data_IF_890534150869
#
_entry.id   IF_890534150869
#
_cell.length_a   1.000
_cell.length_b   1.000
_cell.length_c   1.000
_cell.angle_alpha   90.00
_cell.angle_beta   90.00
_cell.angle_gamma   90.00
#
_symmetry.space_group_name_H-M   'P 1'
#
loop_
_entity.id
_entity.type
_entity.pdbx_description
1 polymer ?
#
# COMPACT_ATOMS: atom_id res chain seq x y z
N UNK A 1 -6.60 13.99 28.49
CA UNK A 1 -5.10 13.99 28.86
C UNK A 1 -4.68 14.29 27.06
N UNK A 2 -4.95 15.34 26.93
CA UNK A 2 -4.43 16.00 25.32
C UNK A 2 -2.72 16.41 25.74
N UNK A 3 -1.83 15.53 25.22
CA UNK A 3 -0.43 16.51 25.32
C UNK A 3 0.33 15.75 24.30
N UNK A 4 1.18 15.72 23.40
CA UNK A 4 2.28 15.58 22.76
C UNK A 4 2.44 15.56 20.85
N UNK A 5 1.03 15.86 20.58
CA UNK A 5 0.93 15.17 18.55
C UNK A 5 1.53 16.34 18.02
N UNK A 6 1.28 17.53 19.07
CA UNK A 6 1.64 19.13 17.94
C UNK A 6 3.19 19.38 17.11
N UNK A 7 4.13 18.59 17.91
CA UNK A 7 5.04 18.87 17.09
C UNK A 7 5.10 18.44 15.98
N UNK A 8 4.94 16.56 15.79
CA UNK A 8 5.15 15.99 14.49
C UNK A 8 4.66 16.55 13.43
N UNK A 9 3.43 17.23 13.37
CA UNK A 9 2.50 17.44 12.49
C UNK A 9 3.47 19.06 11.58
N UNK A 10 4.19 19.45 12.52
CA UNK A 10 5.10 20.69 11.84
C UNK A 10 6.39 20.34 10.92
N UNK A 11 7.02 19.38 11.28
CA UNK A 11 8.22 18.64 10.52
C UNK A 11 7.56 18.16 9.00
N UNK A 12 6.77 17.50 9.19
CA UNK A 12 6.07 16.88 7.86
C UNK A 12 5.59 18.14 7.11
N UNK A 13 5.38 19.17 7.32
CA UNK A 13 4.93 20.44 7.03
C UNK A 13 5.99 21.55 6.20
N UNK A 14 7.05 20.98 6.88
CA UNK A 14 8.19 21.58 6.26
C UNK A 14 8.98 21.19 5.03
N UNK A 15 8.52 20.27 4.31
CA UNK A 15 8.66 19.71 3.23
C UNK A 15 7.69 19.71 2.00
N UNK A 16 7.08 20.66 1.85
CA UNK A 16 5.69 21.07 0.91
C UNK A 16 5.72 22.80 1.84
N UNK A 17 5.89 23.78 0.54
CA UNK A 17 5.60 25.29 0.96
C UNK A 17 4.26 25.38 1.43
N UNK A 18 4.64 26.57 2.85
CA UNK A 18 3.02 26.89 3.74
C UNK A 18 2.06 27.91 2.88
N UNK A 19 1.81 27.95 1.60
CA UNK A 19 0.58 28.62 0.85
C UNK A 19 -0.11 27.25 0.05
N UNK A 20 0.55 26.44 0.04
CA UNK A 20 -0.66 25.52 -0.66
C UNK A 20 -1.89 24.59 -0.18
N UNK A 21 -1.80 24.54 1.27
CA UNK A 21 -2.26 23.99 2.41
C UNK A 21 -3.90 24.10 2.60
N UNK A 22 -4.29 25.35 2.05
CA UNK A 22 -5.54 25.74 2.31
C UNK A 22 -6.87 25.39 2.10
N UNK A 23 -6.89 24.71 0.95
CA UNK A 23 -7.56 24.38 0.45
C UNK A 23 -8.02 22.76 0.73
N UNK A 24 -6.94 21.93 1.21
CA UNK A 24 -7.83 20.44 2.01
C UNK A 24 -7.81 20.38 3.05
N UNK A 25 -8.80 19.32 3.80
CA UNK A 25 -9.10 19.26 4.88
C UNK A 25 -7.83 19.08 5.56
N UNK A 26 -7.62 19.55 6.66
CA UNK A 26 -6.55 19.91 7.22
C UNK A 26 -6.00 18.69 8.04
N UNK A 27 -6.38 17.75 7.73
CA UNK A 27 -5.38 16.46 8.02
C UNK A 27 -5.34 15.25 7.05
N UNK A 28 -5.36 15.74 5.82
CA UNK A 28 -4.68 14.95 4.95
C UNK A 28 -3.32 14.76 4.39
N UNK A 29 -2.83 13.53 4.30
CA UNK A 29 -1.58 13.14 4.20
C UNK A 29 -1.22 12.81 2.82
N UNK A 30 0.00 13.91 2.43
CA UNK A 30 0.22 13.45 0.60
C UNK A 30 1.62 12.23 0.75
N UNK A 31 1.69 11.68 -0.30
CA UNK A 31 2.85 10.64 -0.56
C UNK A 31 4.08 11.49 -0.28
N UNK A 32 5.10 10.97 0.55
CA UNK A 32 6.40 11.50 0.46
C UNK A 32 7.55 10.90 -0.29
N UNK A 33 6.74 11.11 -1.56
CA UNK A 33 7.82 10.23 -2.99
C UNK A 33 9.52 10.86 -3.35
N UNK A 34 9.92 11.74 -2.60
CA UNK A 34 10.99 12.91 -2.79
C UNK A 34 11.70 12.01 -1.74
N UNK A 35 11.19 11.42 -0.88
CA UNK A 35 12.33 10.69 0.34
C UNK A 35 11.82 10.12 1.51
N UNK A 36 10.77 9.68 1.51
CA UNK A 36 9.94 9.55 3.07
C UNK A 36 8.18 8.30 2.91
N UNK A 37 8.71 7.98 1.59
CA UNK A 37 7.85 7.01 1.08
C UNK A 37 8.50 5.26 1.16
N UNK A 38 7.20 4.74 1.14
CA UNK A 38 7.38 3.13 0.42
C UNK A 38 7.98 2.83 -0.20
N UNK A 39 8.27 3.73 -1.25
CA UNK A 39 9.01 3.77 -2.87
C UNK A 39 9.77 3.73 -2.37
N UNK A 40 10.19 4.88 -1.45
CA UNK A 40 12.29 5.48 -1.40
C UNK A 40 12.73 4.52 -0.60
N UNK A 41 11.79 3.24 0.35
CA UNK A 41 12.18 2.66 1.11
C UNK A 41 12.93 1.24 -0.10
N UNK A 42 11.99 0.95 -0.57
CA UNK A 42 12.54 0.44 -1.93
C UNK A 42 14.01 0.42 -2.24
N UNK A 43 14.04 1.62 -2.96
CA UNK A 43 15.15 2.33 -3.58
C UNK A 43 16.29 2.51 -2.63
N UNK A 44 16.02 2.35 -1.24
CA UNK A 44 17.01 2.44 -1.02
C UNK A 44 17.61 0.84 -0.08
N UNK A 45 16.69 0.23 -0.01
CA UNK A 45 17.06 -1.20 -0.03
C UNK A 45 18.16 -2.01 -1.54
N UNK A 46 17.21 -1.54 -2.50
CA UNK A 46 18.25 -1.62 -3.94
C UNK A 46 19.77 -1.06 -3.70
N UNK A 47 19.97 0.10 -3.46
CA UNK A 47 21.33 0.77 -3.10
C UNK A 47 22.35 0.28 -2.23
N UNK A 48 21.60 -0.47 -1.05
CA UNK A 48 22.26 -0.76 0.02
C UNK A 48 23.03 -2.28 -0.76
N UNK A 49 22.27 -2.88 -1.50
CA UNK A 49 22.97 -3.98 -2.47
C UNK A 49 23.98 -3.71 -3.50
N UNK A 50 24.13 -2.67 -3.54
CA UNK A 50 24.49 -2.35 -4.84
C UNK A 50 23.56 -2.41 -5.99
N UNK A 51 22.41 -2.60 -6.08
CA UNK A 51 21.48 -2.79 -6.96
C UNK A 51 21.11 -1.38 -8.05
N UNK A 52 20.88 -0.93 -8.79
CA UNK A 52 20.24 -0.35 -9.71
C UNK A 52 18.84 0.43 -9.16
N UNK A 53 18.82 1.90 -9.53
CA UNK A 53 17.46 2.09 -9.26
C UNK A 53 17.00 3.08 -10.15
N UNK A 54 16.11 1.86 -11.32
CA UNK A 54 15.16 2.03 -12.47
C UNK A 54 14.64 2.90 -12.88
N UNK A 55 13.92 3.50 -11.59
CA UNK A 55 12.97 4.59 -11.64
C UNK A 55 12.94 6.01 -11.44
N UNK A 56 14.75 6.07 -10.88
CA UNK A 56 15.27 7.15 -10.51
C UNK A 56 14.67 7.62 -9.23
N UNK A 57 13.65 7.05 -8.88
CA UNK A 57 13.27 7.91 -7.36
C UNK A 57 14.72 7.26 -6.21
N UNK A 58 14.59 8.87 -4.98
CA UNK A 58 15.31 8.72 -3.98
C UNK A 58 15.58 7.79 -3.06
N UNK A 59 16.58 6.84 -2.89
CA UNK A 59 16.13 6.28 -1.77
C UNK A 59 15.91 7.01 -0.59
N UNK A 60 15.56 6.06 0.22
CA UNK A 60 15.38 6.41 2.14
C UNK A 60 16.47 6.35 2.81
N UNK A 61 16.92 7.57 3.11
CA UNK A 61 18.53 7.91 4.05
C UNK A 61 18.19 7.41 5.11
N UNK A 62 18.89 6.11 5.32
CA UNK A 62 18.95 5.52 6.60
C UNK A 62 19.37 5.64 7.96
N UNK A 63 20.79 6.19 7.54
CA UNK A 63 21.59 7.18 8.64
C UNK A 63 20.98 8.24 8.78
N UNK A 64 20.15 8.58 8.02
CA UNK A 64 19.98 10.19 8.55
C UNK A 64 18.98 10.34 9.78
N UNK A 65 18.16 9.35 9.39
CA UNK A 65 16.86 8.47 10.14
C UNK A 65 17.88 7.62 11.37
N UNK A 66 18.65 7.72 11.72
CA UNK A 66 18.84 7.01 12.88
C UNK A 66 19.11 5.14 12.60
N UNK A 67 19.13 4.71 11.53
CA UNK A 67 19.22 3.25 10.97
C UNK A 67 20.28 3.03 10.52
N UNK A 68 21.00 2.44 10.57
CA UNK A 68 21.92 1.19 10.17
C UNK A 68 22.19 0.14 9.39
N UNK A 69 22.32 -0.02 8.12
CA UNK A 69 22.37 -1.60 7.48
C UNK A 69 23.93 -1.74 7.29
N UNK A 70 24.99 -1.33 8.06
CA UNK A 70 26.44 -1.52 7.68
C UNK A 70 26.73 -2.83 7.76
N UNK A 71 27.80 -3.60 6.77
CA UNK A 71 27.33 -4.64 6.92
C UNK A 71 26.40 -6.09 7.12
N UNK A 72 25.25 -5.50 6.70
CA UNK A 72 23.70 -6.72 6.83
C UNK A 72 24.19 -7.02 4.99
N UNK A 73 24.60 -8.47 5.24
CA UNK A 73 24.20 -8.96 3.72
C UNK A 73 23.05 -9.85 3.51
N UNK A 74 21.95 -10.47 4.83
CA UNK A 74 20.60 -10.73 4.59
C UNK A 74 19.25 -10.41 4.98
N UNK A 75 19.04 -9.30 4.15
CA UNK A 75 17.84 -8.29 4.42
C UNK A 75 16.06 -9.34 4.26
N UNK A 76 15.87 -9.13 5.94
CA UNK A 76 14.21 -9.54 5.75
C UNK A 76 13.08 -8.43 6.12
N UNK A 77 12.45 -8.35 5.00
CA UNK A 77 11.22 -7.09 4.92
C UNK A 77 10.18 -7.89 4.81
N UNK A 78 9.33 -7.46 6.21
CA UNK A 78 8.07 -7.64 6.65
C UNK A 78 7.40 -6.33 6.44
N UNK A 79 6.30 -7.15 4.97
CA UNK A 79 5.35 -6.13 4.81
C UNK A 79 4.34 -6.44 5.16
N UNK A 80 3.60 -6.10 6.53
CA UNK A 80 2.52 -6.20 7.37
C UNK A 80 0.93 -5.77 6.92
N UNK A 81 0.15 -6.35 6.07
CA UNK A 81 -0.45 -5.45 5.46
C UNK A 81 -2.00 -4.73 6.04
N UNK A 82 -2.47 -3.34 6.13
CA UNK A 82 -3.07 -2.27 6.77
C UNK A 82 -2.42 -1.83 7.94
N UNK A 83 -1.34 -2.61 9.45
CA UNK A 83 -0.77 -2.07 10.19
C UNK A 83 -0.03 -0.89 9.91
N UNK A 84 -0.75 0.05 10.20
CA UNK A 84 -0.42 1.45 9.69
C UNK A 84 0.39 1.78 11.09
N UNK A 85 0.67 3.42 11.11
CA UNK A 85 2.15 4.03 11.90
C UNK A 85 0.63 3.91 13.48
N UNK A 86 -0.06 4.58 13.25
CA UNK A 86 -1.43 4.34 14.35
C UNK A 86 -1.69 3.20 14.85
N UNK A 87 -2.29 2.48 14.09
CA UNK A 87 -2.52 0.85 14.28
C UNK A 87 -1.87 0.84 15.72
N UNK A 88 -0.14 0.31 14.57
CA UNK A 88 0.70 -0.16 15.26
C UNK A 88 1.44 0.34 16.76
N UNK A 89 0.78 1.51 16.92
CA UNK A 89 1.37 2.50 17.94
C UNK A 89 0.50 2.39 19.27
N UNK A 90 -0.95 1.92 18.87
CA UNK A 90 -1.92 1.50 20.28
C UNK A 90 -1.55 -0.23 20.56
N UNK A 91 -1.01 -0.94 19.33
CA UNK A 91 -0.45 -2.26 20.12
C UNK A 91 0.96 -2.19 20.71
N UNK A 92 2.08 -1.73 20.12
CA UNK A 92 2.94 -1.34 21.14
C UNK A 92 2.58 -0.74 22.41
N UNK A 93 1.80 0.29 22.69
CA UNK A 93 0.99 0.81 23.86
C UNK A 93 0.55 -0.70 25.14
N UNK A 94 -0.52 -1.46 24.40
CA UNK A 94 -1.02 -2.23 24.90
C UNK A 94 -0.59 -3.60 24.93
N UNK A 95 0.76 -3.60 24.20
CA UNK A 95 1.74 -4.72 24.79
C UNK A 95 3.26 -4.86 24.95
N UNK A 96 3.99 -5.82 25.87
CA UNK A 96 5.38 -5.55 25.96
C UNK A 96 6.09 -6.22 25.01
N UNK A 97 7.06 -5.74 24.31
CA UNK A 97 7.78 -6.33 23.40
C UNK A 97 9.45 -5.93 23.93
N UNK A 98 10.13 -6.60 23.40
CA UNK A 98 11.67 -6.30 24.13
C UNK A 98 12.68 -5.72 23.19
N UNK A 99 11.80 -5.67 21.74
CA UNK A 99 12.78 -5.08 20.33
C UNK A 99 12.15 -4.44 19.93
N UNK A 100 10.82 -4.18 20.12
CA UNK A 100 9.62 -2.96 19.39
C UNK A 100 9.35 -2.19 20.72
N UNK A 101 9.70 -1.26 20.24
CA UNK A 101 9.58 0.21 21.25
C UNK A 101 8.86 1.05 20.31
N UNK A 102 7.90 2.27 20.80
CA UNK A 102 7.32 3.13 20.03
C UNK A 102 8.38 4.16 19.62
N UNK A 103 9.62 4.46 20.75
CA UNK A 103 10.34 5.39 20.40
C UNK A 103 11.42 4.89 18.99
N UNK A 104 11.83 3.80 18.65
CA UNK A 104 12.11 3.50 17.68
C UNK A 104 11.45 2.97 16.38
N UNK A 105 10.19 3.17 16.02
CA UNK A 105 9.61 3.11 14.94
C UNK A 105 9.71 5.12 14.40
N UNK A 106 9.54 4.74 13.10
CA UNK A 106 10.12 5.49 12.34
C UNK A 106 9.06 5.63 11.17
N UNK A 107 8.57 6.91 10.91
CA UNK A 107 7.15 7.04 9.86
C UNK A 107 7.59 7.08 8.86
N UNK A 108 7.12 6.61 7.52
CA UNK A 108 6.96 6.56 5.75
C UNK A 108 4.99 6.86 5.66
N UNK A 109 5.23 7.27 4.63
CA UNK A 109 4.10 7.59 3.77
C UNK A 109 3.73 6.50 3.08
N UNK A 110 2.56 6.01 2.77
CA UNK A 110 2.33 4.92 1.54
C UNK A 110 2.27 5.50 0.38
N UNK A 111 2.32 4.95 -0.53
CA UNK A 111 1.55 5.49 -1.85
C UNK A 111 -0.05 6.25 -2.06
N UNK A 112 -0.45 6.86 -3.02
CA UNK A 112 -1.88 6.93 -3.56
C UNK A 112 -2.13 6.61 -4.79
N UNK A 113 -3.34 5.91 -4.87
CA UNK A 113 -4.08 5.41 -3.99
C UNK A 113 -3.52 4.31 -2.54
N UNK A 114 -3.76 4.64 -1.41
CA UNK A 114 -3.26 3.98 -0.10
C UNK A 114 -4.39 2.35 -0.28
N UNK A 115 -3.24 1.38 -0.82
CA UNK A 115 -4.20 0.24 -1.14
C UNK A 115 -3.20 -0.95 -1.74
N UNK A 116 -3.30 -2.13 -1.52
CA UNK A 116 -2.98 -3.30 -1.21
C UNK A 116 -2.31 -3.17 -3.15
N UNK A 117 -2.96 -3.13 -4.12
CA UNK A 117 -2.57 -3.44 -5.26
C UNK A 117 -1.68 -2.81 -5.88
N UNK A 118 -2.02 -1.07 -5.16
CA UNK A 118 -0.42 -0.11 -5.38
C UNK A 118 0.45 0.26 -5.14
N UNK A 119 0.21 -0.21 -3.55
CA UNK A 119 1.57 -0.07 -2.71
C UNK A 119 2.37 -1.29 -2.64
N UNK A 120 1.75 -2.55 -3.09
CA UNK A 120 3.11 -3.93 -2.95
C UNK A 120 3.58 -3.64 -4.57
N UNK A 121 2.99 -2.96 -5.54
CA UNK A 121 3.68 -2.89 -6.92
C UNK A 121 4.60 -1.93 -6.41
N UNK A 122 4.58 -0.59 -5.77
CA UNK A 122 5.51 0.28 -5.80
C UNK A 122 6.49 -0.27 -4.70
N UNK A 123 6.12 -1.08 -4.07
CA UNK A 123 7.21 -1.66 -3.35
C UNK A 123 8.37 -2.90 -4.43
N UNK A 124 7.77 -3.55 -4.52
CA UNK A 124 8.42 -4.28 -5.54
C UNK A 124 8.84 -4.11 -6.56
N UNK A 125 9.16 -2.78 -7.18
CA UNK A 125 9.44 -2.33 -8.69
C UNK A 125 10.28 -1.23 -8.38
N UNK A 126 9.92 -0.16 -6.74
CA UNK A 126 10.69 0.72 -5.88
C UNK A 126 10.57 1.76 -7.29
N UNK A 127 8.97 1.94 -7.85
CA UNK A 127 8.70 3.14 -8.53
C UNK A 127 7.02 3.79 -8.17
N UNK A 128 6.73 4.80 -8.06
CA UNK A 128 5.48 4.95 -8.51
C UNK A 128 4.26 5.19 -9.15
N UNK A 129 2.95 4.93 -8.41
CA UNK A 129 1.68 4.69 -9.43
C UNK A 129 1.93 4.70 -10.61
N UNK A 130 2.46 6.08 -10.76
CA UNK A 130 2.27 6.75 -12.39
C UNK A 130 3.02 6.09 -12.89
N UNK A 131 4.04 5.47 -12.76
CA UNK A 131 5.41 4.47 -13.41
C UNK A 131 4.85 3.41 -13.81
N UNK A 132 4.09 2.33 -12.84
CA UNK A 132 3.90 1.04 -12.69
C UNK A 132 2.52 0.66 -13.57
N UNK A 133 1.46 2.13 -13.49
CA UNK A 133 0.58 1.96 -14.06
C UNK A 133 -0.91 0.93 -12.99
N UNK A 134 -0.48 0.26 -11.87
CA UNK A 134 -1.72 -0.11 -11.17
C UNK A 134 -1.92 1.31 -10.25
N UNK A 135 -3.12 1.51 -10.24
CA UNK A 135 -3.77 2.89 -9.71
C UNK A 135 -5.01 2.60 -8.73
N UNK A 136 -5.02 1.18 -8.24
CA UNK A 136 -6.23 1.32 -7.19
C UNK A 136 -6.44 -0.28 -7.87
N UNK A 137 -7.69 -0.75 -6.70
CA UNK A 137 -8.03 -1.68 -6.57
C UNK A 137 -9.23 -2.44 -7.48
N UNK A 138 -10.18 -1.64 -8.03
CA UNK A 138 -10.24 -1.16 -9.55
C UNK A 138 -10.02 -0.35 -10.33
N UNK A 139 -9.96 -1.04 -11.20
CA UNK A 139 -9.16 0.15 -12.32
C UNK A 139 -10.22 -0.51 -14.04
N UNK A 140 -10.23 0.99 -14.46
CA UNK A 140 -10.90 0.78 -15.76
C UNK A 140 -9.97 0.54 -16.80
N UNK A 141 -10.02 -0.94 -17.71
CA UNK A 141 -9.49 -1.36 -18.39
C UNK A 141 -9.69 -1.39 -20.06
N UNK A 142 -10.56 -0.93 -20.54
CA UNK A 142 -11.37 -0.79 -21.99
C UNK A 142 -10.87 -1.72 -22.93
N UNK A 143 -9.61 -2.29 -22.47
CA UNK A 143 -8.61 -3.04 -23.39
C UNK A 143 -9.41 -4.76 -23.22
N UNK A 144 -10.07 -4.63 -22.00
CA UNK A 144 -10.39 -5.85 -21.30
C UNK A 144 -11.22 -6.00 -20.65
N UNK A 145 -12.02 -5.16 -21.28
CA UNK A 145 -14.24 -5.37 -21.33
C UNK A 145 -14.31 -4.20 -20.20
N UNK A 146 -13.86 -3.20 -19.04
CA UNK A 146 -14.22 -2.21 -18.63
C UNK A 146 -13.49 -2.75 -17.12
N UNK A 147 -14.11 -2.69 -15.58
CA UNK A 147 -13.76 -2.59 -14.83
C UNK A 147 -12.94 -3.93 -14.30
N UNK A 148 -11.78 -3.64 -13.71
CA UNK A 148 -10.59 -4.82 -13.39
C UNK A 148 -10.62 -4.57 -12.51
N UNK A 149 -10.46 -5.91 -11.20
CA UNK A 149 -9.87 -5.86 -9.91
C UNK A 149 -8.34 -6.23 -10.19
N UNK A 150 -7.78 -5.11 -9.31
CA UNK A 150 -5.98 -5.09 -9.79
C UNK A 150 -5.32 -6.40 -9.09
N UNK A 151 -6.44 -7.06 -7.62
CA UNK A 151 -5.67 -7.94 -6.90
C UNK A 151 -5.60 -9.33 -7.41
N UNK A 152 -7.16 -9.33 -7.81
CA UNK A 152 -7.03 -10.40 -8.53
C UNK A 152 -7.06 -11.21 -9.93
N UNK A 153 -6.64 -10.26 -10.70
CA UNK A 153 -6.18 -9.87 -12.10
C UNK A 153 -7.68 -10.39 -13.19
N UNK A 154 -8.84 -9.70 -12.27
CA UNK A 154 -9.92 -10.31 -13.22
C UNK A 154 -11.28 -9.44 -13.23
N UNK A 155 -11.70 -9.43 -14.56
CA UNK A 155 -12.94 -8.27 -14.68
C UNK A 155 -13.68 -8.52 -13.51
N UNK A 156 -14.40 -7.30 -12.80
CA UNK A 156 -15.44 -7.50 -11.41
C UNK A 156 -16.39 -8.13 -11.74
N UNK A 157 -16.30 -8.84 -11.05
CA UNK A 157 -17.73 -10.19 -10.49
C UNK A 157 -17.37 -11.40 -11.26
N UNK A 158 -16.09 -11.73 -11.55
CA UNK A 158 -15.22 -13.04 -12.18
C UNK A 158 -14.58 -13.88 -11.79
N UNK A 159 -14.14 -15.02 -11.49
CA UNK A 159 -12.96 -15.51 -10.73
C UNK A 159 -11.87 -15.14 -11.14
N UNK A 160 -11.32 -15.12 -10.00
CA UNK A 160 -9.62 -15.22 -9.39
C UNK A 160 -8.57 -15.19 -11.19
N UNK A 161 -7.94 -14.54 -11.33
CA UNK A 161 -6.73 -14.46 -13.04
C UNK A 161 -7.36 -14.46 -13.91
N UNK A 162 -8.68 -14.74 -14.90
CA UNK A 162 -9.69 -14.61 -15.31
C UNK A 162 -9.12 -13.71 -17.04
N UNK A 163 -8.40 -12.58 -16.25
CA UNK A 163 -7.86 -12.12 -17.48
C UNK A 163 -6.87 -12.00 -18.25
N UNK A 164 -6.09 -13.68 -17.53
CA UNK A 164 -5.41 -14.66 -18.97
C UNK A 164 -5.99 -15.11 -19.63
N UNK A 165 -7.22 -15.44 -19.98
CA UNK A 165 -8.26 -15.66 -20.99
C UNK A 165 -8.75 -14.50 -21.81
N UNK A 166 -8.49 -13.03 -21.20
CA UNK A 166 -8.20 -12.09 -22.22
C UNK A 166 -7.01 -11.95 -22.64
N UNK A 167 -5.69 -12.45 -22.97
CA UNK A 167 -4.62 -12.40 -23.33
C UNK A 167 -4.04 -10.98 -22.77
N UNK A 168 -4.48 -11.14 -20.81
CA UNK A 168 -3.36 -10.65 -20.37
C UNK A 168 -2.05 -11.52 -19.48
N UNK A 169 -1.07 -10.71 -20.00
CA UNK A 169 0.04 -11.65 -19.44
C UNK A 169 1.08 -10.35 -18.24
N UNK A 170 0.42 -11.43 -17.07
CA UNK A 170 0.81 -10.77 -15.61
C UNK A 170 2.63 -10.19 -15.70
N UNK A 171 3.13 -10.90 -16.22
CA UNK A 171 5.11 -11.14 -16.48
C UNK A 171 5.28 -9.85 -17.38
N UNK A 172 4.45 -8.94 -18.20
CA UNK A 172 4.56 -8.16 -19.21
C UNK A 172 3.57 -7.03 -18.58
N UNK A 173 3.07 -6.96 -18.17
CA UNK A 173 1.92 -5.74 -17.63
C UNK A 173 2.68 -4.69 -17.30
N UNK A 174 4.08 -5.11 -16.25
CA UNK A 174 4.32 -3.90 -15.27
C UNK A 174 5.67 -4.24 -15.94
N UNK A 175 6.45 -2.66 -17.22
CA UNK A 175 7.36 -2.38 -17.94
C UNK A 175 8.37 -2.27 -17.04
N UNK A 176 8.40 -2.39 -15.55
CA UNK A 176 9.47 -1.59 -14.61
C UNK A 176 10.18 -2.78 -14.18
N UNK A 177 11.37 -2.83 -13.97
CA UNK A 177 12.18 -3.81 -13.27
C UNK A 177 11.56 -4.46 -11.58
N UNK A 178 11.64 -5.27 -11.13
CA UNK A 178 11.09 -5.76 -10.05
C UNK A 178 12.63 -5.35 -9.26
N UNK A 179 12.12 -5.31 -8.30
CA UNK A 179 13.11 -5.60 -6.97
C UNK A 179 14.48 -6.80 -7.34
N UNK A 180 13.95 -7.63 -7.30
CA UNK A 180 14.40 -8.85 -7.80
C UNK A 180 15.04 -9.09 -8.98
N UNK A 181 14.36 -8.38 -10.32
CA UNK A 181 15.05 -8.34 -11.16
C UNK A 181 16.59 -7.76 -11.18
N UNK A 182 16.51 -6.56 -10.21
CA UNK A 182 17.90 -5.27 -10.31
C UNK A 182 18.49 -5.88 -9.60
N UNK A 183 17.99 -6.71 -8.26
CA UNK A 183 19.37 -7.18 -7.08
C UNK A 183 19.42 -8.61 -7.81
N UNK A 184 18.94 -9.55 -8.95
CA UNK A 184 19.28 -10.73 -9.41
C UNK A 184 20.66 -9.91 -10.84
N UNK A 185 20.71 -9.37 -10.71
CA UNK A 185 21.58 -8.16 -11.95
C UNK A 185 23.04 -7.77 -10.98
N UNK A 186 22.33 -7.71 -9.73
CA UNK A 186 23.34 -7.17 -8.72
C UNK A 186 24.56 -8.40 -8.27
N UNK A 187 23.62 -9.93 -8.57
CA UNK A 187 24.47 -10.55 -7.72
C UNK A 187 23.71 -11.35 -6.52
N UNK A 188 22.79 -10.14 -6.01
CA UNK A 188 21.81 -11.12 -4.69
C UNK A 188 20.59 -11.86 -4.79
N UNK A 189 20.35 -12.62 -4.42
CA UNK A 189 19.14 -13.56 -4.40
C UNK A 189 17.77 -12.95 -3.67
N UNK A 190 16.84 -12.78 -4.80
CA UNK A 190 15.43 -12.28 -4.27
C UNK A 190 14.67 -13.79 -3.70
N UNK A 191 13.78 -13.56 -2.62
CA UNK A 191 12.84 -14.45 -1.91
C UNK A 191 11.44 -13.43 -1.70
N UNK A 192 10.30 -14.24 -2.17
CA UNK A 192 9.11 -13.36 -1.92
C UNK A 192 7.94 -14.49 -1.22
N UNK A 193 8.00 -15.05 0.12
CA UNK A 193 7.53 -15.36 1.14
C UNK A 193 6.03 -14.63 1.29
N UNK A 194 5.02 -15.60 0.73
CA UNK A 194 2.97 -15.12 1.26
C UNK A 194 2.29 -16.49 1.03
N UNK A 195 1.29 -15.92 1.45
CA UNK A 195 -0.03 -17.25 1.79
C UNK A 195 0.34 -17.89 0.23
N UNK A 196 0.08 -19.15 1.12
CA UNK A 196 0.22 -20.38 -0.56
C UNK A 196 -0.87 -20.30 -1.55
N UNK A 197 -2.14 -19.18 -0.53
CA UNK A 197 -3.17 -19.20 -1.70
C UNK A 197 -2.88 -18.33 -2.69
N UNK A 198 -2.03 -17.25 -2.34
CA UNK A 198 -1.28 -16.46 -3.49
C UNK A 198 0.16 -16.49 -4.08
N UNK A 199 0.60 -17.36 -3.85
CA UNK A 199 1.77 -17.83 -4.54
C UNK A 199 1.53 -18.09 -6.15
N UNK A 200 0.79 -18.50 -6.66
CA UNK A 200 0.79 -18.86 -7.86
C UNK A 200 -0.21 -17.68 -8.49
N UNK A 201 -0.80 -16.88 -7.96
CA UNK A 201 -2.07 -15.66 -8.71
C UNK A 201 -0.90 -14.69 -9.61
N UNK A 202 -1.80 -14.24 -10.64
CA UNK A 202 -1.12 -13.27 -11.68
C UNK A 202 -0.43 -12.49 -10.75
N UNK A 203 -1.02 -11.32 -9.86
CA UNK A 203 -0.24 -10.52 -9.22
C UNK A 203 0.92 -10.74 -8.15
N UNK A 204 0.93 -11.83 -7.63
CA UNK A 204 2.01 -12.05 -7.10
C UNK A 204 2.88 -12.38 -8.03
N UNK A 205 3.08 -13.55 -8.95
CA UNK A 205 3.53 -13.61 -10.26
C UNK A 205 4.62 -12.82 -10.98
N UNK A 206 3.55 -11.19 -11.29
CA UNK A 206 4.02 -9.93 -11.81
C UNK A 206 5.11 -9.80 -10.42
N UNK A 207 4.65 -9.63 -9.10
CA UNK A 207 5.29 -9.00 -8.01
C UNK A 207 7.20 -9.85 -8.24
N UNK A 208 6.96 -10.94 -7.92
CA UNK A 208 8.53 -12.18 -7.85
C UNK A 208 9.05 -12.38 -9.05
N UNK A 209 8.58 -11.75 -9.96
CA UNK A 209 10.21 -11.58 -11.16
C UNK A 209 11.29 -11.56 -10.50
N UNK A 210 12.18 -12.47 -10.92
CA UNK A 210 13.66 -12.25 -11.12
C UNK A 210 13.93 -12.94 -9.85
N UNK A 211 12.90 -13.36 -8.81
CA UNK A 211 13.18 -13.81 -7.30
C UNK A 211 12.31 -15.12 -6.95
N UNK A 212 12.67 -16.16 -6.06
CA UNK A 212 11.71 -16.95 -6.07
C UNK A 212 10.39 -16.72 -4.80
N UNK A 213 9.17 -17.14 -5.44
CA UNK A 213 8.03 -17.35 -4.78
C UNK A 213 8.10 -18.57 -3.89
N UNK A 214 7.74 -18.25 -2.50
CA UNK A 214 7.28 -19.39 -1.51
C UNK A 214 5.97 -19.31 -0.89
N UNK A 215 5.04 -20.29 -1.01
CA UNK A 215 4.03 -20.17 -0.19
C UNK A 215 3.86 -20.66 0.93
N UNK A 216 3.66 -19.79 2.21
CA UNK A 216 3.87 -20.48 3.51
C UNK A 216 2.17 -20.58 4.11
N UNK A 217 1.37 -21.15 4.70
CA UNK A 217 0.45 -21.68 5.07
C UNK A 217 -0.33 -20.71 6.75
N UNK A 218 1.01 -20.84 7.29
CA UNK A 218 0.90 -19.22 8.45
C UNK A 218 2.38 -19.40 9.23
N UNK A 219 2.23 -18.70 10.32
CA UNK A 219 3.34 -18.55 11.01
C UNK A 219 4.47 -19.65 11.15
N UNK A 220 4.13 -20.57 11.43
CA UNK A 220 5.21 -21.47 12.18
C UNK A 220 5.89 -21.93 10.76
N UNK A 221 5.09 -22.11 9.52
CA UNK A 221 5.82 -22.71 8.45
C UNK A 221 6.42 -21.87 7.50
N UNK A 222 6.04 -20.25 7.88
CA UNK A 222 6.29 -19.12 7.61
C UNK A 222 8.30 -18.62 7.89
N UNK A 223 8.20 -19.42 9.41
CA UNK A 223 9.38 -18.86 9.94
C UNK A 223 10.68 -20.07 9.82
N UNK A 224 10.16 -21.55 9.32
CA UNK A 224 10.64 -22.32 8.89
C UNK A 224 11.22 -22.24 7.62
N UNK A 225 10.63 -21.75 6.74
CA UNK A 225 11.12 -21.55 5.12
C UNK A 225 12.07 -20.34 5.55
N UNK A 226 11.90 -19.13 6.32
CA UNK A 226 12.45 -18.12 6.53
C UNK A 226 13.94 -18.54 7.20
N UNK A 227 13.95 -19.74 8.27
CA UNK A 227 14.83 -20.63 8.63
C UNK A 227 15.84 -21.61 7.95
N UNK A 228 15.40 -21.50 7.06
CA UNK A 228 15.70 -22.09 5.57
C UNK A 228 16.69 -21.67 4.70
N UNK A 229 16.38 -20.90 4.36
CA UNK A 229 16.36 -19.50 3.43
C UNK A 229 17.54 -18.89 4.50
N UNK A 230 18.16 -18.32 5.75
CA UNK A 230 18.68 -17.59 5.97
C UNK A 230 20.18 -18.70 6.87
N UNK A 231 19.67 -19.98 6.74
CA UNK A 231 20.79 -20.79 7.17
C UNK A 231 21.15 -21.89 6.10
N UNK A 232 20.95 -21.66 4.83
CA UNK A 232 20.98 -22.08 3.80
C UNK A 232 22.01 -21.82 2.58
N UNK A 233 21.55 -20.21 2.63
CA UNK A 233 21.97 -19.56 1.61
C UNK A 233 23.58 -18.84 1.93
N UNK A 234 24.59 -19.10 1.40
CA UNK A 234 25.51 -18.04 1.30
C UNK A 234 25.76 -16.74 0.66
N UNK A 235 26.20 -15.43 0.45
CA UNK A 235 25.60 -14.85 0.06
C UNK A 235 24.76 -13.81 0.70
N UNK A 236 24.63 -12.78 -0.19
CA UNK A 236 24.16 -11.69 0.21
C UNK A 236 22.32 -12.18 -0.14
N UNK A 237 20.90 -11.75 -0.14
CA UNK A 237 19.88 -12.00 -0.32
C UNK A 237 19.23 -11.00 0.51
N UNK A 238 17.89 -10.98 -0.12
CA UNK A 238 16.85 -10.11 0.23
C UNK A 238 15.30 -10.96 -0.01
N UNK A 239 14.61 -11.60 1.31
CA UNK A 239 13.43 -11.71 1.66
C UNK A 239 12.51 -10.88 2.18
N UNK A 240 11.41 -11.10 0.79
CA UNK A 240 10.22 -10.03 1.27
C UNK A 240 8.74 -11.18 1.96
N UNK A 241 8.92 -10.79 3.09
CA UNK A 241 7.97 -11.35 3.40
C UNK A 241 6.16 -10.69 3.58
N UNK A 242 5.18 -10.70 3.02
CA UNK A 242 4.09 -10.10 2.42
C UNK A 242 2.71 -11.28 3.56
N UNK A 243 2.65 -10.31 4.81
CA UNK A 243 1.60 -10.85 5.88
C UNK A 243 -0.21 -10.12 5.44
N UNK A 244 -0.97 -10.91 4.90
CA UNK A 244 -2.34 -10.03 4.61
C UNK A 244 -3.30 -10.51 5.64
N UNK A 245 -3.17 -11.09 6.66
CA UNK A 245 -4.30 -11.52 7.43
C UNK A 245 -4.71 -10.13 8.29
N UNK A 246 -3.94 -9.52 8.79
CA UNK A 246 -4.50 -8.40 9.19
C UNK A 246 -5.34 -7.81 8.62
N UNK A 247 -5.16 -7.07 7.43
CA UNK A 247 -6.39 -6.02 6.92
C UNK A 247 -7.12 -6.57 6.88
N UNK A 248 -7.39 -8.45 6.46
CA UNK A 248 -8.90 -9.03 6.49
C UNK A 248 -9.83 -8.64 7.69
N UNK A 249 -8.84 -8.74 9.33
CA UNK A 249 -9.58 -8.81 10.57
C UNK A 249 -9.63 -6.84 10.82
N UNK A 250 -8.92 -6.05 9.86
CA UNK A 250 -9.62 -4.74 9.73
C UNK A 250 -10.64 -4.18 9.44
N UNK A 251 -11.02 -4.84 7.83
CA UNK A 251 -12.06 -4.69 7.25
C UNK A 251 -13.48 -5.40 7.75
N UNK A 252 -13.20 -6.65 8.52
CA UNK A 252 -14.07 -7.31 9.10
C UNK A 252 -14.69 -6.61 10.62
N UNK A 253 -13.41 -6.60 11.23
CA UNK A 253 -14.20 -6.17 12.73
C UNK A 253 -13.52 -4.90 13.01
N UNK A 254 -12.78 -4.20 12.21
CA UNK A 254 -12.29 -2.29 12.55
C UNK A 254 -10.47 -2.31 13.00
N UNK A 255 -10.13 -1.80 12.92
CA UNK A 255 -8.55 -1.54 12.80
C UNK A 255 -8.41 -1.54 14.63
N UNK A 256 -9.34 -1.08 15.32
CA UNK A 256 -9.48 -0.66 16.83
C UNK A 256 -9.94 -2.02 17.84
N UNK A 257 -10.17 -3.42 17.18
CA UNK A 257 -10.96 -4.61 17.49
C UNK A 257 -9.96 -5.48 17.98
N UNK A 258 -10.11 -6.38 18.71
CA UNK A 258 -9.39 -6.84 19.45
C UNK A 258 -8.90 -8.21 18.09
N UNK A 259 -9.69 -8.65 17.86
CA UNK A 259 -8.71 -9.65 16.23
C UNK A 259 -7.92 -8.96 16.04
N UNK A 260 -7.91 -7.56 15.35
CA UNK A 260 -6.76 -7.04 14.61
C UNK A 260 -6.13 -5.99 15.86
N UNK A 261 -6.05 -5.78 16.88
CA UNK A 261 -5.18 -6.15 17.70
C UNK A 261 -3.96 -6.93 18.38
N UNK A 262 -4.91 -8.73 18.45
CA UNK A 262 -3.81 -9.43 19.14
C UNK A 262 -3.53 -10.19 17.74
N UNK A 263 -3.71 -9.98 16.34
CA UNK A 263 -3.20 -11.35 15.41
C UNK A 263 -1.96 -10.28 15.07
N UNK A 264 -1.95 -8.67 15.48
CA UNK A 264 -0.61 -8.00 15.01
C UNK A 264 0.60 -8.22 15.97
N UNK A 265 -0.34 -8.60 17.43
CA UNK A 265 0.52 -8.63 18.52
C UNK A 265 1.34 -10.10 18.68
N UNK A 266 0.44 -10.87 18.08
CA UNK A 266 0.90 -12.51 17.86
C UNK A 266 1.99 -12.37 17.11
N UNK A 267 1.57 -12.00 15.79
CA UNK A 267 2.80 -11.48 14.35
C UNK A 267 4.22 -11.21 15.40
N UNK A 268 3.93 -9.88 16.20
CA UNK A 268 4.87 -9.54 16.30
C UNK A 268 5.99 -10.11 17.55
N UNK A 269 5.49 -10.88 17.90
CA UNK A 269 5.80 -11.69 19.26
C UNK A 269 6.77 -12.39 18.68
N UNK A 270 5.96 -13.29 17.48
CA UNK A 270 6.59 -14.19 16.70
C UNK A 270 7.93 -13.87 16.00
N UNK A 271 7.68 -12.98 15.43
CA UNK A 271 9.06 -12.44 14.67
C UNK A 271 10.22 -12.05 15.87
N UNK A 272 9.52 -11.41 16.98
CA UNK A 272 10.97 -10.86 18.41
C UNK A 272 11.84 -12.17 18.87
N UNK A 273 10.60 -13.50 18.71
CA UNK A 273 11.12 -14.25 19.01
C UNK A 273 12.10 -15.43 18.30
N UNK A 274 11.84 -15.05 17.05
CA UNK A 274 12.82 -15.61 15.85
C UNK A 274 13.64 -14.86 15.65
N UNK A 275 13.76 -13.34 15.40
CA UNK A 275 15.04 -12.59 15.92
C UNK A 275 15.53 -13.29 16.74
N UNK A 276 15.60 -13.43 18.14
CA UNK A 276 16.00 -13.24 18.89
C UNK A 276 17.17 -14.77 18.94
N UNK A 277 16.43 -16.02 18.26
CA UNK A 277 16.70 -17.24 18.39
C UNK A 277 17.65 -17.62 17.27
N UNK A 278 17.18 -17.04 16.35
CA UNK A 278 17.81 -17.75 15.13
C UNK A 278 18.61 -16.58 14.21
N UNK A 279 18.23 -15.29 14.37
CA UNK A 279 18.78 -13.92 13.29
C UNK A 279 21.20 -14.17 13.88
N UNK A 280 21.30 -13.76 12.79
CA UNK A 280 22.91 -13.99 12.97
C UNK A 280 23.47 -12.03 12.69
N UNK A 281 24.71 -11.88 13.33
CA UNK A 281 24.75 -10.21 12.72
C UNK A 281 25.22 -9.60 11.97
N UNK A 282 25.33 -10.38 10.63
CA UNK A 282 24.94 -9.98 8.88
C UNK A 282 23.13 -9.77 8.59
N UNK A 283 22.29 -10.23 9.25
CA UNK A 283 21.08 -10.09 9.26
C UNK A 283 20.60 -9.21 9.99
N UNK A 284 19.39 -8.17 8.85
CA UNK A 284 18.43 -7.64 9.81
C UNK A 284 17.49 -7.43 9.05
N UNK A 285 16.54 -7.08 10.55
CA UNK A 285 15.23 -7.61 9.82
C UNK A 285 14.35 -5.39 9.53
N UNK A 286 13.56 -5.28 8.56
CA UNK A 286 12.77 -4.30 8.10
C UNK A 286 11.37 -4.62 8.15
N UNK A 287 10.30 -4.11 9.16
CA UNK A 287 9.41 -4.09 9.43
C UNK A 287 8.63 -2.53 8.97
N UNK A 288 7.78 -3.09 7.72
CA UNK A 288 6.54 -2.16 7.45
C UNK A 288 5.39 -2.12 6.74
N UNK A 289 4.47 -1.79 6.70
CA UNK A 289 3.00 -1.83 6.03
C UNK A 289 2.94 -1.27 4.72
N UNK A 290 2.19 -1.42 3.68
CA UNK A 290 1.92 -1.18 2.76
C UNK A 290 0.97 0.12 2.91
N UNK A 291 0.29 0.34 3.90
CA UNK A 291 -0.93 1.11 4.17
C UNK A 291 -1.32 0.92 5.25
N UNK A 292 -2.09 1.75 6.14
CA UNK A 292 -2.82 2.21 7.59
C UNK A 292 -4.63 1.69 6.96
N UNK A 293 -5.05 1.68 8.06
CA UNK A 293 -6.76 1.51 8.27
C UNK A 293 -7.43 2.85 8.96
N UNK A 294 -8.41 2.94 8.19
CA UNK A 294 -9.11 4.12 9.44
C UNK A 294 -10.58 3.23 9.65
N UNK A 295 -11.02 3.33 11.13
CA UNK A 295 -12.48 2.64 11.14
C UNK A 295 -13.27 3.45 10.37
N UNK A 296 -14.34 3.45 9.75
CA UNK A 296 -15.26 3.66 9.18
C UNK A 296 -16.87 2.98 9.97
N UNK A 297 -17.74 4.39 10.71
CA UNK A 297 -18.86 3.63 11.18
C UNK A 297 -20.04 3.51 10.33
N UNK A 298 -20.77 2.52 10.27
CA UNK A 298 -21.94 2.42 9.20
C UNK A 298 -22.75 3.60 8.52
N UNK A 299 -22.98 4.27 9.78
CA UNK A 299 -23.56 6.02 9.53
C UNK A 299 -22.80 6.94 8.37
N UNK A 300 -21.37 6.66 8.53
CA UNK A 300 -20.46 7.05 7.71
C UNK A 300 -20.69 6.77 5.97
N UNK A 301 -20.97 5.47 6.13
CA UNK A 301 -21.00 4.72 4.82
C UNK A 301 -22.43 5.52 3.57
N UNK A 302 -21.60 6.63 2.81
CA UNK A 302 -22.25 6.76 1.68
C UNK A 302 -22.75 5.70 0.82
N UNK A 303 -24.18 5.07 0.48
CA UNK A 303 -24.53 4.00 -0.41
C UNK A 303 -24.83 5.03 -1.91
N UNK A 304 -24.53 4.35 -2.99
CA UNK A 304 -25.04 4.84 -4.04
C UNK A 304 -25.13 4.04 -4.81
N UNK A 305 -25.66 4.12 -6.42
CA UNK A 305 -25.79 2.65 -7.43
C UNK A 305 -26.21 3.29 -8.59
N UNK A 306 -25.71 2.30 -9.69
CA UNK A 306 -26.54 2.57 -11.11
C UNK A 306 -27.70 3.74 -11.53
N UNK A 307 -28.38 3.51 -10.00
CA UNK A 307 -29.79 4.30 -10.08
C UNK A 307 -29.98 5.70 -9.72
N UNK A 308 -28.77 5.91 -9.33
CA UNK A 308 -28.74 7.55 -8.33
C UNK A 308 -28.64 8.28 -10.13
N UNK A 309 -29.25 9.77 -9.88
CA UNK A 309 -28.79 10.47 -10.67
C UNK A 309 -27.60 10.97 -11.53
N UNK A 310 -26.27 10.97 -10.22
CA UNK A 310 -24.80 10.92 -11.05
C UNK A 310 -25.00 10.22 -12.16
N UNK A 311 -25.07 8.68 -12.03
CA UNK A 311 -24.93 7.94 -12.95
C UNK A 311 -24.96 8.07 -14.45
N UNK A 312 -26.29 8.85 -14.51
CA UNK A 312 -27.08 9.24 -16.21
C UNK A 312 -25.49 9.71 -16.31
N UNK A 313 -24.87 10.41 -16.50
CA UNK A 313 -23.89 10.90 -16.84
C UNK A 313 -22.34 10.31 -16.34
N UNK A 314 -22.66 8.98 -16.53
CA UNK A 314 -21.24 7.88 -16.57
C UNK A 314 -21.21 7.15 -17.55
N UNK A 315 -20.27 6.66 -18.38
CA UNK A 315 -20.30 5.82 -19.06
C UNK A 315 -19.24 4.62 -18.33
N UNK A 316 -19.00 4.32 -17.23
CA UNK A 316 -18.80 2.95 -16.63
C UNK A 316 -19.11 3.16 -15.18
N UNK A 317 -19.16 1.83 -14.75
CA UNK A 317 -19.10 2.04 -12.97
C UNK A 317 -17.94 2.99 -12.60
N UNK A 318 -17.57 3.40 -10.98
CA UNK A 318 -17.09 3.48 -10.66
C UNK A 318 -15.46 3.09 -10.16
N UNK A 319 -14.76 2.81 -10.62
CA UNK A 319 -13.14 2.41 -9.93
C UNK A 319 -12.48 2.94 -8.64
N UNK A 320 -11.66 2.32 -8.40
CA UNK A 320 -10.44 3.06 -7.37
C UNK A 320 -11.02 1.89 -6.01
N UNK A 321 -11.52 3.04 -4.96
CA UNK A 321 -11.57 2.07 -3.53
C UNK A 321 -13.11 2.71 -2.93
N UNK A 322 -13.44 2.52 -1.90
CA UNK A 322 -14.71 3.08 -1.00
C UNK A 322 -14.07 4.47 -0.36
N UNK A 323 -12.41 4.90 0.08
CA UNK A 323 -12.25 5.72 0.45
C UNK A 323 -11.86 6.77 -0.70
N UNK A 324 -11.27 6.36 -2.48
CA UNK A 324 -11.39 7.08 -3.10
C UNK A 324 -12.05 6.58 -4.26
N UNK A 325 -12.40 7.16 -5.10
CA UNK A 325 -13.23 6.46 -6.68
C UNK A 325 -12.59 7.49 -7.96
N UNK A 326 -12.55 6.72 -8.57
CA UNK A 326 -12.10 7.40 -10.27
C UNK A 326 -14.04 7.07 -10.54
N UNK A 327 -14.62 8.31 -11.08
CA UNK A 327 -15.30 8.84 -11.88
C UNK A 327 -15.50 9.32 -13.32
N UNK A 328 -15.62 7.85 -14.37
CA UNK A 328 -15.86 8.45 -15.34
C UNK A 328 -16.71 8.77 -16.50
N UNK A 329 -16.82 10.02 -16.64
CA UNK A 329 -17.92 10.80 -17.39
C UNK A 329 -18.11 11.03 -18.39
N UNK A 330 -18.96 11.04 -19.51
CA UNK A 330 -19.08 11.45 -20.31
C UNK A 330 -19.27 13.48 -20.40
N UNK A 331 -19.66 14.25 -19.57
CA UNK A 331 -19.62 15.16 -19.53
C UNK A 331 -19.37 15.85 -18.20
N UNK A 332 -18.11 15.99 -18.16
CA UNK A 332 -17.15 16.19 -16.31
C UNK A 332 -18.04 17.33 -15.55
N UNK A 333 -18.47 18.58 -16.01
CA UNK A 333 -18.79 19.60 -15.47
C UNK A 333 -20.28 19.33 -14.82
N UNK A 334 -21.17 18.73 -15.71
CA UNK A 334 -22.52 18.20 -15.55
C UNK A 334 -22.27 17.29 -13.96
N UNK A 335 -21.18 16.24 -14.21
CA UNK A 335 -20.75 15.08 -13.55
C UNK A 335 -20.46 15.35 -12.07
N UNK A 336 -19.36 16.68 -12.18
CA UNK A 336 -18.78 17.16 -10.63
C UNK A 336 -20.33 17.94 -9.98
N UNK A 337 -20.84 19.18 -10.67
CA UNK A 337 -21.93 19.43 -10.46
C UNK A 337 -23.17 18.53 -9.89
N UNK A 338 -23.90 17.87 -10.41
CA UNK A 338 -24.35 16.80 -9.79
C UNK A 338 -23.59 15.69 -8.45
N UNK A 339 -22.29 15.25 -8.56
CA UNK A 339 -21.71 14.88 -7.60
C UNK A 339 -21.30 15.99 -6.48
N UNK A 340 -21.45 17.33 -6.29
CA UNK A 340 -21.31 18.16 -5.16
C UNK A 340 -22.34 18.54 -4.91
N UNK A 341 -23.38 18.12 -5.45
CA UNK A 341 -25.24 18.50 -4.88
C UNK A 341 -25.13 17.22 -4.02
N UNK A 342 -24.83 16.12 -4.21
CA UNK A 342 -25.09 15.38 -3.55
C UNK A 342 -24.58 14.48 -2.29
N UNK A 343 -22.79 14.61 -3.16
CA UNK A 343 -22.02 14.12 -1.81
C UNK A 343 -21.18 15.27 -1.55
N UNK A 344 -20.97 15.92 -1.28
CA UNK A 344 -20.07 16.94 -1.41
C UNK A 344 -19.57 17.62 0.29
N UNK A 345 -20.73 17.18 0.70
CA UNK A 345 -20.23 16.93 2.51
C UNK A 345 -19.60 16.48 2.71
N UNK A 346 -19.52 15.17 2.38
CA UNK A 346 -18.54 13.80 2.62
C UNK A 346 -17.38 13.22 1.88
N UNK A 347 -17.07 14.30 0.47
CA UNK A 347 -16.28 14.08 -0.36
C UNK A 347 -15.80 15.25 -0.86
N UNK A 348 -14.64 15.30 -1.37
CA UNK A 348 -13.46 16.48 -2.10
C UNK A 348 -13.85 15.92 -3.27
N UNK A 349 -14.39 16.37 -4.42
CA UNK A 349 -14.14 16.26 -5.98
C UNK A 349 -12.83 16.89 -6.67
N UNK A 350 -12.10 16.30 -6.97
CA UNK A 350 -10.86 16.62 -7.77
C UNK A 350 -10.86 16.40 -9.14
N UNK A 351 -10.59 17.52 -9.85
CA UNK A 351 -10.58 17.21 -11.39
C UNK A 351 -8.81 16.74 -11.73
N UNK A 352 -8.49 16.20 -12.82
CA UNK A 352 -7.26 15.72 -13.03
C UNK A 352 -6.15 16.47 -12.46
N UNK A 353 -6.41 17.93 -13.40
CA UNK A 353 -5.25 19.01 -13.27
C UNK A 353 -4.95 19.30 -12.15
N UNK A 354 -5.83 18.73 -10.97
CA UNK A 354 -5.76 19.22 -9.39
C UNK A 354 -4.26 17.68 -9.07
N UNK A 355 -4.87 17.05 -9.25
CA UNK A 355 -4.34 15.22 -9.32
C UNK A 355 -2.74 15.62 -9.49
N UNK A 356 -2.96 16.09 -10.81
CA UNK A 356 -1.63 16.29 -11.68
C UNK A 356 -1.02 17.57 -10.92
N UNK A 357 -1.42 18.36 -10.69
CA UNK A 357 -0.76 19.65 -9.49
C UNK A 357 -0.25 18.84 -8.61
N UNK A 358 -0.83 18.09 -7.80
CA UNK A 358 -0.59 17.60 -6.30
C UNK A 358 0.45 16.48 -6.45
N UNK A 359 0.77 16.05 -7.63
CA UNK A 359 1.71 14.64 -8.01
C UNK A 359 1.75 13.60 -7.16
N UNK A 360 0.22 13.19 -6.92
CA UNK A 360 -0.66 12.01 -5.62
C UNK A 360 0.13 10.47 -6.35
N UNK A 361 0.27 10.35 -7.94
CA UNK A 361 1.11 9.64 -7.98
C UNK A 361 2.50 9.34 -8.06
N UNK A 362 2.88 10.43 -8.38
CA UNK A 362 4.73 10.53 -8.25
C UNK A 362 4.97 11.18 -9.72
N UNK A 363 3.84 10.72 -10.77
CA UNK A 363 4.48 11.40 -11.98
C UNK A 363 3.40 12.01 -12.50
N UNK A 364 3.56 12.68 -13.71
CA UNK A 364 2.13 12.65 -14.66
C UNK A 364 2.16 12.15 -15.59
N UNK A 365 0.79 11.23 -15.13
CA UNK A 365 0.14 9.97 -15.75
C UNK A 365 0.13 10.10 -17.67
N UNK A 366 0.18 8.86 -18.22
CA UNK A 366 0.36 8.69 -19.88
C UNK A 366 -1.24 8.88 -20.16
N UNK A 367 -1.04 8.96 -21.18
CA UNK A 367 -2.70 9.00 -22.04
C UNK A 367 -3.73 7.80 -21.65
N UNK A 368 -2.97 6.57 -21.48
CA UNK A 368 -3.51 4.91 -21.40
C UNK A 368 -4.06 5.36 -19.84
N UNK A 369 -2.92 5.69 -18.82
CA UNK A 369 -3.10 5.91 -17.66
C UNK A 369 -4.32 7.26 -17.03
N UNK A 370 -4.22 8.04 -17.86
CA UNK A 370 -5.37 8.85 -17.75
C UNK A 370 -6.76 8.34 -17.95
N UNK A 371 -7.07 7.71 -18.99
CA UNK A 371 -7.83 7.00 -19.14
C UNK A 371 -8.55 5.76 -18.29
N UNK A 372 -7.47 5.18 -17.87
CA UNK A 372 -7.62 4.18 -16.20
C UNK A 372 -8.07 5.17 -15.55
N UNK A 373 -8.35 6.37 -14.87
CA UNK A 373 -8.07 7.20 -13.97
C UNK A 373 -9.13 8.01 -13.96
N UNK A 374 -10.01 7.82 -15.11
CA UNK A 374 -11.39 8.90 -15.40
C UNK A 374 -11.24 10.87 -15.37
N UNK A 375 -12.35 10.75 -15.55
CA UNK A 375 -12.10 12.43 -15.80
C UNK A 375 -12.70 12.93 -14.20
N UNK A 376 -12.90 12.42 -12.65
CA UNK A 376 -12.64 12.59 -11.92
C UNK A 376 -12.51 11.93 -10.40
N UNK A 377 -11.83 12.57 -9.54
CA UNK A 377 -11.72 11.22 -8.72
C UNK A 377 -12.13 12.44 -7.59
N UNK A 378 -12.67 11.12 -6.79
CA UNK A 378 -13.46 11.65 -5.07
C UNK A 378 -12.36 11.03 -3.97
N UNK A 379 -11.84 11.46 -3.02
CA UNK A 379 -11.46 11.39 -2.06
C UNK A 379 -12.66 11.58 -0.80
N UNK A 380 -12.86 10.33 -0.11
CA UNK A 380 -13.50 10.70 1.38
C UNK A 380 -12.96 11.13 2.20
N UNK A 381 -14.18 12.58 2.42
CA UNK A 381 -13.33 12.94 4.25
C UNK A 381 -13.47 12.20 5.62
N UNK A 382 -13.01 12.55 6.40
CA UNK A 382 -12.65 12.19 7.81
C UNK A 382 -13.03 10.58 7.67
N UNK A 383 -13.32 9.66 8.62
CA UNK A 383 -14.53 8.68 8.19
C UNK A 383 -15.40 8.09 7.34
N UNK A 384 -15.55 8.89 6.69
CA UNK A 384 -16.66 8.70 5.29
C UNK A 384 -16.22 7.77 4.45
N UNK A 385 -17.01 7.44 3.58
CA UNK A 385 -16.72 6.37 2.49
C UNK A 385 -18.03 6.48 1.47
N UNK A 386 -17.39 6.86 0.34
CA UNK A 386 -18.47 6.15 -0.94
C UNK A 386 -18.55 4.81 -1.67
N UNK A 387 -20.04 3.97 -0.96
CA UNK A 387 -19.78 2.95 -1.73
C UNK A 387 -20.46 2.73 -2.31
N UNK A 388 -20.22 2.27 -3.60
CA UNK A 388 -21.42 2.05 -4.59
C UNK A 388 -21.71 0.70 -4.79
N UNK A 389 -22.78 0.44 -4.91
CA UNK A 389 -23.56 -0.97 -5.40
C UNK A 389 -23.30 -1.68 -6.60
N UNK A 390 -22.28 -2.21 -6.87
CA UNK A 390 -22.05 -2.91 -8.48
C UNK A 390 -23.16 -4.08 -8.49
N UNK A 391 -23.18 -5.29 -7.90
CA UNK A 391 -23.86 -6.19 -7.59
C UNK A 391 -25.50 -6.13 -6.94
N UNK A 392 -25.50 -5.25 -5.92
CA UNK A 392 -26.39 -5.15 -4.92
C UNK A 392 -26.19 -6.21 -3.31
N UNK A 393 -24.92 -7.11 -3.59
CA UNK A 393 -24.89 -7.84 -2.62
C UNK A 393 -23.82 -7.63 -1.87
N UNK A 394 -22.95 -6.34 -1.62
CA UNK A 394 -21.79 -5.57 -1.06
C UNK A 394 -22.42 -5.46 0.11
N UNK A 395 -21.41 -5.80 1.02
CA UNK A 395 -21.18 -5.66 2.60
C UNK A 395 -20.63 -4.37 3.32
N UNK A 396 -21.07 -4.02 4.05
CA UNK A 396 -20.42 -3.16 5.01
C UNK A 396 -19.04 -3.57 5.87
N UNK A 397 -18.58 -2.57 5.29
CA UNK A 397 -17.10 -3.13 5.67
C UNK A 397 -16.81 -2.04 7.28
N UNK A 398 -16.21 -2.85 8.45
CA UNK A 398 -15.89 -1.52 9.28
C UNK A 398 -14.40 -0.70 9.10
N UNK A 399 -13.26 -1.58 8.62
CA UNK A 399 -11.97 -0.59 8.37
C UNK A 399 -11.65 -0.17 6.97
N UNK A 400 -10.97 -0.05 6.33
CA UNK A 400 -11.18 0.96 4.84
C UNK A 400 -9.87 1.32 4.83
N UNK A 401 -9.52 1.65 3.75
CA UNK A 401 -8.49 2.23 3.18
C UNK A 401 -8.61 2.56 1.48
N UNK A 402 -7.60 3.57 1.30
CA UNK A 402 -6.92 4.13 -0.12
C UNK A 402 -7.39 5.97 -0.81
N UNK A 403 -7.63 6.42 0.76
CA UNK A 403 -7.70 7.48 1.45
C UNK A 403 -6.65 8.23 1.31
N UNK A 404 -6.45 9.49 1.55
CA UNK A 404 -5.44 10.34 2.18
C UNK A 404 -5.49 10.63 4.12
N UNK A 405 -6.11 10.04 4.54
CA UNK A 405 -6.24 10.42 6.17
C UNK A 405 -4.82 9.56 6.86
N UNK A 406 -4.07 10.42 7.90
CA UNK A 406 -3.14 9.56 8.57
C UNK A 406 -2.91 8.29 8.36
N UNK A 407 -4.49 7.76 9.33
CA UNK A 407 -4.14 6.67 9.63
C UNK A 407 -4.48 5.99 8.30
N UNK A 408 -4.23 6.04 6.97
CA UNK A 408 -4.68 5.32 6.21
C UNK A 408 -3.01 5.28 5.18
N UNK A 409 -2.65 6.47 5.42
CA UNK A 409 -1.17 6.85 4.84
C UNK A 409 0.08 6.70 5.28
N UNK A 410 0.03 7.28 6.53
CA UNK A 410 0.93 6.50 7.73
C UNK A 410 1.22 5.03 8.00
N UNK A 411 3.16 4.84 7.72
CA UNK A 411 2.96 3.46 7.77
C UNK A 411 4.55 3.53 8.46
N UNK A 412 4.33 2.52 9.52
CA UNK A 412 5.59 2.10 10.16
C UNK A 412 6.99 2.05 9.37
N UNK A 413 8.29 2.04 10.14
CA UNK A 413 9.56 1.58 9.54
C UNK A 413 10.09 1.38 11.14
N UNK A 414 10.67 0.25 11.43
CA UNK A 414 11.34 -0.40 12.37
C UNK A 414 12.50 -1.02 11.50
N UNK A 415 13.40 -1.47 12.01
CA UNK A 415 14.93 -1.83 12.01
C UNK A 415 15.09 -3.21 13.05
N UNK A 416 15.37 -3.94 12.97
CA UNK A 416 15.86 -5.22 14.16
C UNK A 416 17.14 -5.45 13.57
N UNK A 417 18.50 -4.97 14.27
CA UNK A 417 20.01 -5.86 14.02
C UNK A 417 20.03 -6.44 15.27
N UNK A 418 21.49 -7.03 15.34
CA UNK A 418 22.18 -7.73 16.10
C UNK A 418 23.61 -6.84 16.31
N UNK A 419 23.91 -6.17 17.43
CA UNK A 419 24.84 -5.43 17.48
C UNK A 419 25.93 -6.53 17.12
#
# INVERSE_FOLDING_TARGET
LTFGNRHFFTESRLALGSEEWKEFPVESIYPGYDSSSIVNLSAAILKHFGAEVNSGVKGYSFTENGLNLEGIEKLVVFIVDAVGYYNLSKVLESNRFKYFNREDVRMLTSVFPSTTSSALTSIFTASVPGEHGILGYLQNMPEYGGLVNMIELTPYTQDRDNLTRLGFDPLKFIQRPTVFESLKEAGVRGYHLTSKSFVNTGLTRMHSRGGIARGVHGLGDMFEELDAILSSEEGSNLTIVYWGLIDTYGHRYGPNSLSYISETALLFSAIERFFEDRVQHETAFLITADHGQIETPREHEVWWSKFDPVFEEMYSMPGGEQRMSYIYSLDREKTRKKMEEEFGDYLEILEPSKIDEMKLFGKSLTNTLRKRRGELITISKSDYSLCFKYTGQEHSLKGRHGGLTPEEMLVPLILLRKD
#
